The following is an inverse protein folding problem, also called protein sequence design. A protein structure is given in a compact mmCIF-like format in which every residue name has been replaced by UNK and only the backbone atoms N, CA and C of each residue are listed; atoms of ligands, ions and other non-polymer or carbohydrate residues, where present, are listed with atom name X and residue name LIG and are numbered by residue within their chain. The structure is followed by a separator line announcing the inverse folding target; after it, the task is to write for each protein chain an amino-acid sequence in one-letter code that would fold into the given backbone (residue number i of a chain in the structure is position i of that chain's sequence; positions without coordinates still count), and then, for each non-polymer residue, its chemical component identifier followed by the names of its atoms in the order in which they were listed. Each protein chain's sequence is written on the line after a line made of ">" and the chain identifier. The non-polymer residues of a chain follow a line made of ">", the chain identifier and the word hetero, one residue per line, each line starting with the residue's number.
data_IF_046473027485
#
_entry.id   IF_046473027485
#
_cell.length_a   1.000
_cell.length_b   1.000
_cell.length_c   1.000
_cell.angle_alpha   90.00
_cell.angle_beta   90.00
_cell.angle_gamma   90.00
#
_symmetry.space_group_name_H-M   'P 1'
#
loop_
_entity.id
_entity.type
_entity.pdbx_description
1 polymer ?
#
# COMPACT_ATOMS: atom_id res chain seq x y z
N UNK A 1 28.50 10.41 -22.78
CA UNK A 1 28.51 10.07 -21.12
C UNK A 1 27.16 9.49 -20.63
N UNK A 2 26.47 9.35 -21.78
CA UNK A 2 24.84 8.65 -21.68
C UNK A 2 24.78 7.83 -20.89
N UNK A 3 25.96 6.67 -21.24
CA UNK A 3 25.89 5.11 -20.35
C UNK A 3 26.27 5.66 -18.63
N UNK A 4 26.78 6.82 -18.46
CA UNK A 4 26.72 7.12 -16.62
C UNK A 4 25.58 7.43 -16.23
N UNK A 5 24.81 8.13 -16.91
CA UNK A 5 23.76 8.77 -16.56
C UNK A 5 23.15 8.12 -16.26
N UNK A 6 22.89 7.10 -17.15
CA UNK A 6 21.75 5.74 -17.56
C UNK A 6 21.92 5.01 -16.08
N UNK A 7 23.43 4.78 -15.61
CA UNK A 7 23.37 3.99 -14.45
C UNK A 7 23.35 4.63 -13.25
N UNK A 8 23.45 5.89 -12.90
CA UNK A 8 22.68 6.64 -11.94
C UNK A 8 21.49 6.38 -12.14
N UNK A 9 20.78 7.40 -12.84
CA UNK A 9 19.08 6.65 -13.23
C UNK A 9 18.40 5.40 -12.44
N UNK A 10 19.41 4.23 -13.14
CA UNK A 10 18.52 3.17 -12.56
C UNK A 10 19.02 2.93 -11.12
N UNK A 11 20.30 3.18 -11.03
CA UNK A 11 20.31 2.90 -9.08
C UNK A 11 19.57 3.99 -8.43
N UNK A 12 19.08 5.06 -8.61
CA UNK A 12 18.35 6.11 -7.92
C UNK A 12 17.01 5.40 -8.28
N UNK A 13 16.33 5.00 -9.18
CA UNK A 13 15.30 4.35 -9.56
C UNK A 13 15.42 2.93 -8.46
N UNK A 14 15.81 2.30 -8.24
CA UNK A 14 16.18 0.87 -7.44
C UNK A 14 16.04 1.51 -5.72
N UNK A 15 17.16 2.56 -5.62
CA UNK A 15 16.60 2.93 -3.82
C UNK A 15 15.32 3.30 -3.82
N UNK A 16 14.57 3.98 -5.08
CA UNK A 16 13.47 4.19 -4.23
C UNK A 16 11.99 3.12 -4.26
N UNK A 17 12.27 2.61 -5.56
CA UNK A 17 11.21 1.15 -5.37
C UNK A 17 11.86 0.58 -4.18
N UNK A 18 13.20 0.13 -3.87
CA UNK A 18 13.50 -0.43 -2.13
C UNK A 18 12.92 -0.05 -1.06
N UNK A 19 12.87 1.52 -0.98
CA UNK A 19 12.38 2.53 -0.29
C UNK A 19 10.71 2.04 0.30
N UNK A 20 10.02 2.14 -0.67
CA UNK A 20 8.58 2.03 -1.26
C UNK A 20 7.86 0.90 -0.93
N UNK A 21 9.01 -0.22 -1.04
CA UNK A 21 8.74 -1.39 -0.58
C UNK A 21 8.66 -1.78 1.11
N UNK A 22 9.38 -1.31 1.52
CA UNK A 22 10.29 -1.34 3.30
C UNK A 22 8.50 -0.30 3.92
N UNK A 23 8.92 0.80 3.58
CA UNK A 23 7.80 1.55 3.69
C UNK A 23 6.28 0.75 3.78
N UNK A 24 6.02 0.44 2.79
CA UNK A 24 4.61 -0.15 2.45
C UNK A 24 4.35 -1.27 3.40
N UNK A 25 5.49 -2.13 3.62
CA UNK A 25 5.89 -3.88 4.77
C UNK A 25 5.27 -2.82 6.33
N UNK A 26 5.58 -1.71 6.32
CA UNK A 26 5.75 -1.28 7.53
C UNK A 26 4.73 -0.79 7.71
N UNK A 27 3.67 -0.17 6.74
CA UNK A 27 2.28 0.33 7.10
C UNK A 27 1.49 -0.84 7.12
N UNK A 28 1.82 -2.02 6.54
CA UNK A 28 0.89 -2.96 6.60
C UNK A 28 0.37 -3.15 8.23
N UNK A 29 1.27 -3.27 9.29
CA UNK A 29 1.04 -3.71 10.70
C UNK A 29 -0.01 -2.95 11.29
N UNK A 30 0.14 -1.98 10.86
CA UNK A 30 -0.33 -1.02 12.01
C UNK A 30 -2.21 -0.89 10.97
N UNK A 31 -1.87 -1.33 9.91
CA UNK A 31 -3.25 -1.36 9.27
C UNK A 31 -4.05 -2.71 9.84
N UNK A 32 -3.53 -3.57 9.85
CA UNK A 32 -3.70 -4.83 9.93
C UNK A 32 -4.69 -4.45 11.50
N UNK A 33 -3.82 -4.05 12.29
CA UNK A 33 -4.32 -3.67 13.94
C UNK A 33 -5.72 -2.96 13.58
N UNK A 34 -5.63 -1.94 13.12
CA UNK A 34 -7.06 -1.23 12.79
C UNK A 34 -8.13 -1.47 12.55
N UNK A 35 -7.78 -2.27 11.11
CA UNK A 35 -8.51 -3.12 10.73
C UNK A 35 -9.75 -3.98 11.41
N UNK A 36 -8.76 -5.06 12.31
CA UNK A 36 -8.81 -5.62 13.03
C UNK A 36 -9.58 -5.55 13.74
N UNK A 37 -9.21 -4.48 14.96
CA UNK A 37 -10.12 -3.96 15.59
C UNK A 37 -11.83 -3.25 15.58
N UNK A 38 -11.48 -2.37 14.17
CA UNK A 38 -12.37 -1.95 13.30
C UNK A 38 -13.48 -3.55 13.24
N UNK A 39 -13.01 -4.42 12.93
CA UNK A 39 -13.96 -5.43 12.42
C UNK A 39 -14.66 -5.96 13.98
N UNK A 40 -13.80 -6.17 14.77
CA UNK A 40 -14.12 -6.59 16.18
C UNK A 40 -15.59 -5.89 16.55
N UNK A 41 -15.23 -4.77 16.55
CA UNK A 41 -16.78 -3.55 16.72
C UNK A 41 -17.59 -3.99 16.11
N UNK A 42 -17.42 -3.33 14.80
CA UNK A 42 -18.83 -3.62 13.96
C UNK A 42 -19.13 -5.19 13.66
N UNK A 43 -18.80 -5.90 14.17
CA UNK A 43 -19.08 -7.83 14.29
C UNK A 43 -19.78 -7.74 15.32
N UNK A 44 -19.85 -7.61 16.51
CA UNK A 44 -19.84 -7.65 17.84
C UNK A 44 -21.65 -7.71 18.26
N UNK A 45 -22.23 -8.54 18.24
CA UNK A 45 -23.58 -8.14 18.42
C UNK A 45 -23.86 -7.84 19.77
N UNK A 46 -22.95 -7.53 20.13
CA UNK A 46 -23.47 -6.72 21.82
C UNK A 46 -23.22 -5.58 22.08
N UNK A 47 -22.62 -5.26 21.15
CA UNK A 47 -22.21 -4.10 20.84
C UNK A 47 -23.34 -2.99 20.80
N UNK A 48 -23.60 -2.09 21.88
CA UNK A 48 -24.67 -1.29 21.59
C UNK A 48 -23.92 0.10 21.26
N UNK A 49 -23.92 0.44 19.94
CA UNK A 49 -23.34 1.86 19.43
C UNK A 49 -24.78 2.21 19.19
N UNK A 50 -24.92 3.72 18.90
CA UNK A 50 -25.47 4.80 18.90
C UNK A 50 -25.87 4.91 17.26
N UNK A 51 -26.20 5.38 15.82
CA UNK A 51 -26.43 5.13 14.88
C UNK A 51 -24.81 6.50 14.40
N UNK A 52 -24.82 7.27 14.99
CA UNK A 52 -23.71 8.26 14.92
C UNK A 52 -22.31 7.75 15.34
N UNK A 53 -22.43 6.99 16.09
CA UNK A 53 -21.05 6.67 16.05
C UNK A 53 -21.00 5.46 15.40
N UNK A 54 -21.54 4.29 14.94
CA UNK A 54 -21.87 3.33 13.88
C UNK A 54 -21.20 3.90 12.48
N UNK A 55 -21.84 4.69 12.08
CA UNK A 55 -21.50 5.92 11.16
C UNK A 55 -20.21 6.09 11.13
N UNK A 56 -19.89 6.76 11.93
CA UNK A 56 -18.44 7.25 11.97
C UNK A 56 -17.17 6.08 12.27
N UNK A 57 -17.91 4.92 12.52
CA UNK A 57 -16.78 3.70 12.87
C UNK A 57 -16.69 3.20 11.23
N UNK A 58 -17.74 3.07 10.53
CA UNK A 58 -18.15 2.56 8.99
C UNK A 58 -17.15 3.54 7.92
N UNK A 59 -16.96 4.55 8.46
CA UNK A 59 -16.19 5.47 7.65
C UNK A 59 -14.68 5.34 8.08
N UNK A 60 -14.33 5.49 9.13
CA UNK A 60 -13.22 4.60 9.83
C UNK A 60 -13.40 3.24 8.85
N UNK A 61 -13.68 2.70 8.95
CA UNK A 61 -13.53 1.15 7.95
C UNK A 61 -13.28 1.17 6.55
N UNK A 62 -14.11 2.34 6.12
CA UNK A 62 -13.86 2.36 4.49
C UNK A 62 -12.38 2.83 4.37
N UNK A 63 -12.00 4.13 5.16
CA UNK A 63 -10.95 4.60 5.18
C UNK A 63 -9.22 3.48 5.24
N UNK A 64 -9.38 2.95 6.38
CA UNK A 64 -8.43 2.21 6.64
C UNK A 64 -8.28 0.71 5.42
N UNK A 65 -9.57 0.29 4.71
CA UNK A 65 -9.44 -0.44 3.38
C UNK A 65 -9.01 0.38 2.39
N UNK A 66 -9.24 1.69 2.39
CA UNK A 66 -8.67 1.91 1.16
C UNK A 66 -6.96 2.29 0.99
N UNK A 67 -6.85 2.92 2.34
CA UNK A 67 -5.08 2.51 2.72
C UNK A 67 -4.58 1.50 2.24
N UNK A 68 -5.10 0.23 3.20
CA UNK A 68 -4.64 -1.15 2.68
C UNK A 68 -4.74 -1.26 1.38
N UNK A 69 -5.50 -1.21 0.82
CA UNK A 69 -5.59 -1.43 -0.97
C UNK A 69 -4.25 -0.48 -1.88
N UNK A 70 -4.39 0.86 -1.24
CA UNK A 70 -3.00 1.63 -1.52
C UNK A 70 -2.00 1.02 -1.31
N UNK A 71 -1.60 0.53 -0.17
CA UNK A 71 -0.35 -0.03 0.01
C UNK A 71 -0.03 -1.62 -0.19
N UNK A 72 -1.40 -2.39 -0.39
CA UNK A 72 -1.11 -3.46 -1.36
C UNK A 72 -0.52 -3.05 -2.90
N UNK A 73 -1.39 -2.08 -3.34
CA UNK A 73 -0.79 -1.68 -4.70
C UNK A 73 0.41 -1.08 -5.08
N UNK A 74 1.06 -0.62 -4.14
CA UNK A 74 2.20 0.25 -3.86
C UNK A 74 3.56 -0.99 -3.86
N UNK A 75 3.14 -2.24 -3.25
CA UNK A 75 3.68 -3.47 -3.09
C UNK A 75 4.19 -4.16 -4.42
N UNK A 76 2.59 -4.16 -5.07
CA UNK A 76 3.08 -5.03 -6.35
C UNK A 76 3.76 -4.27 -7.02
N UNK A 77 3.93 -3.05 -7.24
CA UNK A 77 4.27 -2.02 -8.17
C UNK A 77 5.99 -1.93 -7.90
N UNK A 78 6.62 -2.19 -7.22
CA UNK A 78 7.49 -2.66 -6.31
C UNK A 78 8.07 -4.08 -7.17
N UNK A 79 7.63 -4.83 -6.71
CA UNK A 79 7.52 -6.25 -7.10
C UNK A 79 7.79 -6.08 -8.52
N UNK A 80 6.88 -6.02 -9.23
CA UNK A 80 6.76 -6.05 -10.22
C UNK A 80 8.00 -5.59 -11.33
N UNK A 81 8.03 -3.98 -10.99
CA UNK A 81 8.66 -3.41 -11.35
C UNK A 81 10.86 -4.01 -11.18
N UNK A 82 10.95 -4.14 -9.82
CA UNK A 82 12.09 -4.68 -9.93
C UNK A 82 11.97 -6.10 -10.43
N UNK A 83 11.32 -7.26 -10.88
CA UNK A 83 11.30 -8.17 -11.51
C UNK A 83 11.10 -7.92 -13.28
N UNK A 84 10.56 -7.04 -13.59
CA UNK A 84 10.25 -6.80 -14.99
C UNK A 84 11.32 -5.81 -15.78
N UNK A 85 11.18 -4.71 -14.71
CA UNK A 85 12.70 -4.10 -14.92
C UNK A 85 13.67 -3.80 -14.07
N UNK A 86 14.75 -4.50 -13.99
CA UNK A 86 15.77 -4.61 -12.80
C UNK A 86 16.16 -2.96 -12.99
N UNK A 87 15.87 -2.47 -12.31
CA UNK A 87 17.05 -0.91 -12.40
C UNK A 87 16.42 0.26 -12.80
N UNK A 88 15.39 -0.09 -13.77
CA UNK A 88 14.91 0.45 -14.89
C UNK A 88 13.28 1.25 -13.88
N UNK A 89 13.04 1.15 -13.16
CA UNK A 89 12.03 1.86 -12.67
C UNK A 89 12.22 3.19 -12.73
N UNK A 90 11.29 3.60 -13.38
CA UNK A 90 11.00 5.54 -13.48
C UNK A 90 9.83 6.07 -12.85
N UNK A 91 9.02 5.45 -12.51
CA UNK A 91 7.77 6.01 -11.93
C UNK A 91 6.79 5.13 -11.65
N UNK A 92 6.46 5.07 -10.32
CA UNK A 92 5.58 4.03 -9.68
C UNK A 92 4.07 4.51 -9.85
N UNK A 93 3.40 3.95 -10.98
CA UNK A 93 2.39 4.03 -10.98
C UNK A 93 1.23 3.20 -10.83
N UNK A 94 0.84 3.43 -9.42
CA UNK A 94 -0.17 2.46 -9.16
C UNK A 94 -1.75 1.53 -10.05
N UNK A 95 -2.14 2.86 -10.75
CA UNK A 95 -2.98 2.26 -11.99
C UNK A 95 -2.73 1.46 -13.02
N UNK A 96 -1.74 1.31 -12.85
CA UNK A 96 -0.85 0.65 -14.55
C UNK A 96 -0.34 -1.09 -13.54
N UNK A 97 -0.84 -1.26 -12.87
CA UNK A 97 -0.73 -2.59 -11.98
C UNK A 97 -1.45 -3.50 -12.86
N UNK A 98 -0.68 -4.83 -13.11
CA UNK A 98 -1.82 -6.15 -13.20
C UNK A 98 -3.28 -6.06 -12.34
N UNK A 99 -4.48 -6.43 -12.78
CA UNK A 99 -5.67 -6.82 -12.10
C UNK A 99 -5.60 -7.32 -10.83
N UNK A 100 -4.38 -8.84 -10.78
CA UNK A 100 -4.35 -9.32 -9.57
C UNK A 100 -3.11 -10.20 -9.74
N UNK A 101 -2.71 -10.32 -8.67
CA UNK A 101 -1.50 -10.99 -8.08
C UNK A 101 -1.86 -12.51 -8.18
#
# INVERSE_FOLDING_TARGET
>A
MTASTDALEIERNRVVAQLAGAVAHKLKQPLAVAWGYLELILEDPTAELDPTTLRYLREIHIAVQTMDEVVNRLQRATVYHTRQYPGGLEILDLDDLPPSA
#
